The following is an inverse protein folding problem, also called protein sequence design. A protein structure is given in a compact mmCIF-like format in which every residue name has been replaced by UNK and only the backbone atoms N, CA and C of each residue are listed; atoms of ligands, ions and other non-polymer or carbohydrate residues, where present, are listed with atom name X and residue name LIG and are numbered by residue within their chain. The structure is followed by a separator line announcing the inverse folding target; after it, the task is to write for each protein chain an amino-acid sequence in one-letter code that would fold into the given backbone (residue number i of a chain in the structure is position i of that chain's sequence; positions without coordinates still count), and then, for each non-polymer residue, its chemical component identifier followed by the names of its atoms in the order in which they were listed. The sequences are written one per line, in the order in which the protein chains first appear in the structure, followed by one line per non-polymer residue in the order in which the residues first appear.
data_IF_864987403878
#
_entry.id   IF_864987403878
#
_cell.length_a   1.000
_cell.length_b   1.000
_cell.length_c   1.000
_cell.angle_alpha   90.00
_cell.angle_beta   90.00
_cell.angle_gamma   90.00
#
_symmetry.space_group_name_H-M   'P 1'
#
loop_
_entity.id
_entity.type
_entity.pdbx_description
1 polymer ?
#
# COMPACT_ATOMS: atom_id res chain seq x y z
N UNK A 1 -14.60 8.64 -5.82
CA UNK A 1 -14.43 8.39 -4.02
C UNK A 1 -13.41 9.46 -3.40
N UNK A 2 -13.82 9.66 -2.37
CA UNK A 2 -13.25 10.85 -1.69
C UNK A 2 -11.87 9.86 -0.68
N UNK A 3 -10.48 10.65 -0.84
CA UNK A 3 -9.56 10.13 0.20
C UNK A 3 -9.11 10.26 1.59
N UNK A 4 -9.50 9.56 2.35
CA UNK A 4 -9.72 9.41 3.64
C UNK A 4 -8.09 9.99 4.33
N UNK A 5 -7.33 9.13 3.88
CA UNK A 5 -5.54 9.02 4.60
C UNK A 5 -4.59 8.38 3.04
N UNK A 6 -4.08 9.39 2.97
CA UNK A 6 -2.94 9.13 1.59
C UNK A 6 -1.30 9.39 2.23
N UNK A 7 -0.59 8.47 1.99
CA UNK A 7 1.13 8.02 2.41
C UNK A 7 1.68 7.66 1.18
N UNK A 8 2.68 8.91 1.45
CA UNK A 8 3.93 8.14 -0.12
C UNK A 8 5.16 8.33 0.61
N UNK A 9 5.46 6.52 0.27
CA UNK A 9 7.19 6.40 0.57
C UNK A 9 7.90 6.13 -0.46
N UNK A 10 9.32 7.36 -0.34
CA UNK A 10 9.98 7.41 -1.06
C UNK A 10 11.20 6.09 -0.75
N UNK A 11 11.26 4.97 -1.67
CA UNK A 11 11.90 3.85 -1.44
C UNK A 11 13.01 3.84 -2.48
N UNK A 12 14.18 4.14 -2.19
CA UNK A 12 14.99 4.46 -3.18
C UNK A 12 14.56 5.20 -4.93
N UNK A 13 15.21 4.06 -5.78
CA UNK A 13 14.56 4.69 -6.84
C UNK A 13 12.64 5.33 -7.47
N UNK A 14 12.43 4.42 -6.57
CA UNK A 14 10.80 4.79 -6.76
C UNK A 14 10.06 4.90 -5.54
N UNK A 15 8.71 5.99 -5.99
CA UNK A 15 7.90 6.75 -4.96
C UNK A 15 6.44 5.76 -5.32
N UNK A 16 6.38 5.26 -3.69
CA UNK A 16 4.67 4.66 -3.55
C UNK A 16 4.02 5.49 -2.67
N UNK A 17 2.81 5.65 -3.65
CA UNK A 17 1.75 5.72 -2.56
C UNK A 17 0.79 5.11 -1.90
N UNK A 18 0.38 4.62 -1.13
CA UNK A 18 -1.02 4.06 -0.33
C UNK A 18 -1.86 5.02 -0.37
N UNK A 19 -3.09 4.35 -0.42
CA UNK A 19 -4.21 5.32 -0.41
C UNK A 19 -5.76 4.52 0.27
N UNK A 20 -5.99 4.99 1.42
CA UNK A 20 -7.44 4.25 2.45
C UNK A 20 -8.43 5.58 1.82
N UNK A 21 -9.14 5.14 0.58
CA UNK A 21 -10.38 5.48 0.49
C UNK A 21 -11.43 5.79 1.53
N UNK A 22 -12.52 6.78 2.21
CA UNK A 22 -13.84 7.03 2.95
C UNK A 22 -14.41 5.35 3.13
N UNK A 23 -14.53 4.99 1.71
CA UNK A 23 -15.28 3.69 1.86
C UNK A 23 -14.09 2.34 2.26
N UNK A 24 -12.94 2.10 3.03
CA UNK A 24 -12.33 1.45 3.11
C UNK A 24 -11.58 0.82 2.00
N UNK A 25 -11.27 1.10 1.07
CA UNK A 25 -10.83 0.81 -0.66
C UNK A 25 -9.39 1.28 -0.46
N UNK A 26 -8.26 -0.14 -0.75
CA UNK A 26 -7.04 0.28 -0.50
C UNK A 26 -6.35 0.26 -2.04
N UNK A 27 -5.51 1.11 -2.19
CA UNK A 27 -4.77 1.44 -3.55
C UNK A 27 -3.75 2.08 -3.98
N UNK A 28 -2.65 0.89 -4.17
CA UNK A 28 -1.21 1.27 -4.31
C UNK A 28 -1.00 1.67 -5.40
N UNK A 29 -0.22 2.38 -5.62
CA UNK A 29 0.32 3.48 -7.16
C UNK A 29 2.05 3.25 -6.61
N UNK A 30 2.47 3.30 -8.00
CA UNK A 30 3.89 3.12 -8.30
C UNK A 30 4.28 4.10 -9.34
N UNK A 31 5.51 5.37 -8.76
CA UNK A 31 5.64 6.27 -9.92
C UNK A 31 4.06 7.23 -10.10
N UNK A 32 3.23 7.51 -9.35
CA UNK A 32 1.92 8.18 -10.06
C UNK A 32 0.87 7.21 -10.35
N UNK A 33 1.23 6.00 -11.01
CA UNK A 33 0.55 4.72 -11.54
C UNK A 33 -0.15 3.82 -10.48
N UNK A 34 -1.39 3.92 -10.81
CA UNK A 34 -2.18 3.02 -10.31
C UNK A 34 -1.92 1.37 -10.53
N UNK A 35 -1.26 0.73 -9.55
CA UNK A 35 -0.53 -0.58 -10.02
C UNK A 35 -1.87 -1.48 -9.32
N UNK A 36 -2.74 -1.77 -7.97
CA UNK A 36 -3.40 -2.40 -7.99
C UNK A 36 -4.46 -0.72 -7.12
N UNK A 37 -5.80 -2.53 -6.88
CA UNK A 37 -6.73 -1.38 -5.83
C UNK A 37 -7.49 -2.83 -5.23
N UNK A 38 -7.89 -2.85 -4.31
CA UNK A 38 -8.83 -3.86 -3.81
C UNK A 38 -10.53 -2.86 -2.87
N UNK A 39 -11.46 -3.05 -3.60
CA UNK A 39 -12.61 -2.60 -2.82
C UNK A 39 -12.55 -3.10 -1.60
N UNK A 40 -13.65 -2.50 -1.32
CA UNK A 40 -14.07 -2.38 0.12
C UNK A 40 -14.66 -3.65 0.56
N UNK A 41 -13.55 -4.16 1.68
CA UNK A 41 -14.62 -5.37 2.02
C UNK A 41 -14.58 -5.50 3.61
N UNK A 42 -15.40 -6.65 3.94
CA UNK A 42 -15.32 -6.70 5.07
C UNK A 42 -14.36 -7.84 6.16
N UNK A 43 -13.32 -8.41 4.59
CA UNK A 43 -12.35 -9.29 5.06
C UNK A 43 -11.09 -8.67 5.47
N UNK A 44 -10.76 -9.34 6.68
CA UNK A 44 -9.05 -8.54 6.87
C UNK A 44 -8.27 -9.77 7.28
N UNK A 45 -6.45 -9.33 7.20
CA UNK A 45 -6.91 -7.67 6.32
C UNK A 45 -6.94 -7.53 4.96
N UNK A 46 -7.49 -6.40 4.44
CA UNK A 46 -7.55 -5.90 3.16
C UNK A 46 -6.13 -6.02 2.73
N UNK A 47 -5.69 -6.30 1.73
CA UNK A 47 -4.33 -5.89 0.87
C UNK A 47 -3.71 -6.35 -0.81
N UNK A 48 -3.13 -5.40 -0.56
CA UNK A 48 -2.58 -4.88 -2.21
C UNK A 48 -1.57 -5.13 -2.59
N UNK A 49 -0.94 -6.21 -3.11
CA UNK A 49 0.87 -5.96 -3.77
C UNK A 49 1.28 -6.21 -5.21
N UNK A 50 2.33 -5.51 -5.54
CA UNK A 50 2.89 -5.77 -6.95
C UNK A 50 4.61 -6.42 -6.41
N UNK A 51 4.79 -6.99 -7.59
CA UNK A 51 6.35 -6.58 -7.93
C UNK A 51 6.75 -5.35 -8.90
N UNK A 52 7.66 -4.74 -8.06
CA UNK A 52 8.13 -4.09 -8.72
C UNK A 52 9.62 -4.06 -9.48
N UNK A 53 10.17 -4.68 -10.87
CA UNK A 53 11.50 -4.91 -11.46
C UNK A 53 12.16 -2.98 -11.06
N UNK A 54 13.27 -2.99 -10.61
CA UNK A 54 14.41 -2.09 -10.79
C UNK A 54 15.79 -2.14 -11.66
N UNK A 55 16.89 -1.57 -11.67
CA UNK A 55 17.64 -1.47 -12.78
C UNK A 55 18.44 -3.20 -12.12
N UNK A 56 19.43 -3.56 -12.81
CA UNK A 56 20.41 -4.67 -12.54
C UNK A 56 19.51 -5.83 -12.05
N UNK A 57 18.12 -6.45 -12.86
CA UNK A 57 17.32 -7.45 -12.19
C UNK A 57 17.23 -7.71 -10.84
N UNK A 58 17.06 -6.27 -9.92
CA UNK A 58 16.60 -6.08 -8.83
C UNK A 58 14.84 -6.17 -8.28
N UNK A 59 14.23 -7.07 -7.58
CA UNK A 59 13.09 -6.88 -7.47
C UNK A 59 12.59 -6.70 -6.03
N UNK A 60 11.69 -6.11 -6.44
CA UNK A 60 10.61 -5.72 -4.89
C UNK A 60 8.96 -6.19 -4.98
N UNK A 61 9.09 -7.19 -3.67
CA UNK A 61 7.52 -7.36 -3.89
C UNK A 61 7.39 -6.35 -3.00
N UNK A 62 6.37 -5.97 -3.15
CA UNK A 62 5.41 -4.77 -2.51
C UNK A 62 4.61 -4.93 -1.47
N UNK A 63 3.80 -5.10 -0.54
CA UNK A 63 2.89 -5.50 0.14
C UNK A 63 2.07 -4.37 1.21
N UNK A 64 0.64 -3.90 0.93
CA UNK A 64 0.38 -3.08 1.57
C UNK A 64 -1.10 -3.79 2.76
N UNK A 65 -0.99 -4.08 3.90
CA UNK A 65 -2.01 -4.27 4.67
C UNK A 65 -3.09 -3.44 5.50
N UNK A 66 -3.96 -3.72 5.08
CA UNK A 66 -5.12 -2.39 6.19
C UNK A 66 -6.37 -3.31 7.03
N UNK A 67 -6.05 -3.45 8.11
CA UNK A 67 -6.77 -3.67 9.03
C UNK A 67 -7.77 -2.78 9.28
N UNK A 68 -9.16 -2.74 9.36
CA UNK A 68 -10.24 -1.90 9.03
C UNK A 68 -10.63 -1.91 10.25
N UNK A 69 -10.07 -2.91 11.05
CA UNK A 69 -11.25 -3.33 12.48
C UNK A 69 -9.90 -2.00 13.43
N UNK A 70 -9.08 -2.19 13.65
CA UNK A 70 -8.22 -1.61 14.23
C UNK A 70 -7.18 -0.19 13.44
N UNK A 71 -7.39 0.11 12.42
CA UNK A 71 -7.37 1.09 12.11
C UNK A 71 -5.66 0.68 11.50
N UNK A 72 -5.06 -0.31 11.47
CA UNK A 72 -3.77 -0.35 10.87
C UNK A 72 -3.14 -0.01 9.55
N UNK A 73 -2.17 0.24 9.22
CA UNK A 73 -2.16 0.07 8.05
C UNK A 73 -0.29 -0.52 7.88
N UNK A 74 -0.48 -1.17 7.35
CA UNK A 74 1.21 -1.81 7.57
C UNK A 74 1.34 -2.45 5.61
N UNK A 75 3.08 -1.52 5.90
CA UNK A 75 3.38 -1.67 4.16
C UNK A 75 5.18 -2.48 4.66
N UNK A 76 5.44 -3.38 3.87
CA UNK A 76 6.19 -4.36 4.03
C UNK A 76 7.32 -4.12 2.28
N UNK A 77 8.25 -4.35 2.17
CA UNK A 77 9.12 -4.23 1.11
C UNK A 77 9.87 -5.90 1.47
N UNK A 78 9.53 -6.83 0.09
CA UNK A 78 10.36 -7.96 0.34
C UNK A 78 10.46 -8.23 1.79
N UNK A 79 9.03 -8.44 2.39
CA UNK A 79 8.32 -8.83 3.56
C UNK A 79 9.57 -8.08 5.51
N UNK A 80 9.99 -7.20 4.71
CA UNK A 80 10.43 -6.47 5.89
C UNK A 80 9.43 -5.41 5.71
N UNK A 81 9.05 -4.76 7.64
CA UNK A 81 8.43 -3.74 7.35
C UNK A 81 9.49 -2.47 7.39
N UNK A 82 8.79 -1.27 6.46
CA UNK A 82 9.14 -0.33 5.85
C UNK A 82 8.33 0.96 6.51
N UNK A 83 7.02 0.06 6.51
CA UNK A 83 6.15 1.56 7.13
C UNK A 83 4.88 1.12 8.14
N UNK A 84 4.37 1.52 9.25
CA UNK A 84 3.03 1.10 10.09
C UNK A 84 2.73 1.83 10.49
N UNK A 85 1.24 2.24 10.77
CA UNK A 85 0.72 3.97 11.64
C UNK A 85 -0.68 3.05 11.48
N UNK A 86 -1.73 3.61 12.57
CA UNK A 86 -2.54 3.51 13.11
C UNK A 86 -3.17 4.83 12.57
N UNK A 87 -4.36 4.83 11.81
CA UNK A 87 -4.95 5.86 10.99
C UNK A 87 -6.68 6.47 11.70
N UNK A 88 -6.15 5.93 13.41
CA UNK A 88 -7.41 6.79 14.34
C UNK A 88 -8.52 5.67 14.29
#
# INVERSE_FOLDING_TARGET
MSIASSFTLDLEHKQYTVVVTDDDALELYVDGCLRKRRGPSNKEPSYVWTNVELNWEEHRYVEVRFYRKLRDLKVTVNREPVFETNLG
#
